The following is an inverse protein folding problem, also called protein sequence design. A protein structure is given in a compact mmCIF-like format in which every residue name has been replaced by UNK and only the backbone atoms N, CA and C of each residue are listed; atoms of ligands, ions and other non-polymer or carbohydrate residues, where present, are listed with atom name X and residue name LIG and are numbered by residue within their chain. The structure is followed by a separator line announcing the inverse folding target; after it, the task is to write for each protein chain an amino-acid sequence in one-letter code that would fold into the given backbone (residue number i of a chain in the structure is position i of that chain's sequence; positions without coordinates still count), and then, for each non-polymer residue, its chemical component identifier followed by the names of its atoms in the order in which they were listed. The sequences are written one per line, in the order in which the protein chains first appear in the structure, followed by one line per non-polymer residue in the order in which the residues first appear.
data_IF_759625375812
#
_entry.id   IF_759625375812
#
_cell.length_a   1.000
_cell.length_b   1.000
_cell.length_c   1.000
_cell.angle_alpha   90.00
_cell.angle_beta   90.00
_cell.angle_gamma   90.00
#
_symmetry.space_group_name_H-M   'P 1'
#
loop_
_entity.id
_entity.type
_entity.pdbx_description
1 polymer ?
#
# COMPACT_ATOMS: atom_id res chain seq x y z
N UNK A 1 -22.63 0.15 -1.96
CA UNK A 1 -21.32 1.26 -2.02
C UNK A 1 -21.64 2.95 -2.41
N UNK A 2 -21.01 3.33 -1.51
CA UNK A 2 -20.80 4.95 -1.89
C UNK A 2 -19.45 4.93 -2.78
N UNK A 3 -20.56 5.80 -4.29
CA UNK A 3 -19.61 6.04 -4.99
C UNK A 3 -18.96 7.74 -4.99
N UNK A 4 -17.42 7.89 -4.22
CA UNK A 4 -17.46 9.21 -4.97
C UNK A 4 -16.52 9.05 -6.26
N UNK A 5 -16.51 10.16 -6.93
CA UNK A 5 -16.21 10.91 -7.76
C UNK A 5 -15.07 11.99 -7.75
N UNK A 6 -14.11 11.93 -8.11
CA UNK A 6 -12.70 12.94 -8.13
C UNK A 6 -12.19 13.44 -9.58
N UNK A 7 -12.11 14.82 -9.52
CA UNK A 7 -11.85 15.49 -10.89
C UNK A 7 -10.23 15.46 -10.60
N UNK A 8 -9.19 14.50 -11.27
CA UNK A 8 -8.44 15.21 -11.48
C UNK A 8 -7.66 16.21 -12.75
N UNK A 9 -7.48 16.65 -12.90
CA UNK A 9 -6.71 17.65 -13.78
C UNK A 9 -4.94 17.51 -13.83
N UNK A 10 -4.88 16.40 -15.21
CA UNK A 10 -3.46 16.54 -15.50
C UNK A 10 -3.40 17.41 -16.62
N UNK A 11 -1.97 17.41 -16.77
CA UNK A 11 -1.11 18.45 -18.11
C UNK A 11 -1.03 17.39 -19.30
N UNK A 12 -1.75 18.45 -20.08
CA UNK A 12 -2.21 17.79 -21.40
C UNK A 12 -0.75 16.82 -22.05
N UNK A 13 0.38 16.94 -21.78
CA UNK A 13 1.48 16.06 -22.34
C UNK A 13 1.22 14.35 -21.84
N UNK A 14 1.26 14.41 -20.39
CA UNK A 14 0.92 13.62 -19.83
C UNK A 14 -0.63 13.34 -19.99
N UNK A 15 -1.81 13.43 -20.40
CA UNK A 15 -3.30 13.00 -20.49
C UNK A 15 -2.76 12.10 -22.05
N UNK A 16 -1.75 13.23 -22.91
CA UNK A 16 -1.73 12.36 -24.18
C UNK A 16 -0.45 10.54 -24.17
N UNK A 17 -0.28 10.66 -23.41
CA UNK A 17 0.57 9.87 -22.82
C UNK A 17 -0.41 8.45 -22.39
N UNK A 18 -1.00 9.18 -21.17
CA UNK A 18 -2.08 7.94 -20.87
C UNK A 18 -2.94 7.38 -21.86
N UNK A 19 -3.58 8.15 -22.62
CA UNK A 19 -4.59 8.13 -23.53
C UNK A 19 -4.06 7.25 -24.71
N UNK A 20 -3.03 7.34 -24.76
CA UNK A 20 -1.50 6.18 -25.55
C UNK A 20 -1.49 4.57 -24.60
N UNK A 21 -1.56 4.54 -23.43
CA UNK A 21 -1.06 3.53 -22.96
C UNK A 21 -2.72 3.05 -22.48
N UNK A 22 -3.71 3.92 -22.40
CA UNK A 22 -5.04 2.89 -22.01
C UNK A 22 -5.55 2.28 -23.11
N UNK A 23 -4.99 2.72 -24.12
CA UNK A 23 -5.31 2.11 -25.84
C UNK A 23 -4.41 0.86 -25.81
N UNK A 24 -2.95 0.83 -25.46
CA UNK A 24 -2.33 -0.45 -25.58
C UNK A 24 -2.81 -1.30 -24.49
N UNK A 25 -3.35 -0.83 -23.07
CA UNK A 25 -3.85 -2.24 -22.40
C UNK A 25 -5.22 -2.30 -22.40
N UNK A 26 -5.99 -1.85 -23.26
CA UNK A 26 -7.42 -2.18 -23.32
C UNK A 26 -8.18 -1.83 -22.30
N UNK A 27 -7.56 -0.30 -21.79
CA UNK A 27 -8.43 -0.18 -20.43
C UNK A 27 -8.37 1.70 -20.76
N UNK A 28 -9.49 2.21 -19.51
CA UNK A 28 -9.73 3.63 -19.61
C UNK A 28 -8.68 4.43 -18.60
N UNK A 29 -8.30 5.49 -19.43
CA UNK A 29 -7.63 6.89 -18.70
C UNK A 29 -7.77 6.34 -16.92
N UNK A 30 -8.84 6.70 -16.45
CA UNK A 30 -9.60 6.91 -15.60
C UNK A 30 -9.08 5.43 -14.73
N UNK A 31 -9.06 4.63 -14.88
CA UNK A 31 -8.29 3.19 -14.16
C UNK A 31 -7.08 3.37 -14.37
N UNK A 32 -6.13 3.89 -15.43
CA UNK A 32 -4.43 3.89 -14.95
C UNK A 32 -4.65 4.90 -13.86
N UNK A 33 -5.66 5.76 -13.60
CA UNK A 33 -5.35 7.26 -12.65
C UNK A 33 -5.91 6.47 -11.29
N UNK A 34 -6.87 5.28 -11.15
CA UNK A 34 -7.02 4.50 -10.13
C UNK A 34 -6.03 3.96 -9.62
N UNK A 35 -5.32 2.85 -10.39
CA UNK A 35 -4.51 2.13 -9.87
C UNK A 35 -3.05 3.06 -9.80
N UNK A 36 -2.64 4.11 -9.85
CA UNK A 36 -1.44 4.60 -10.08
C UNK A 36 -1.49 5.11 -8.24
N UNK A 37 -3.07 6.02 -7.96
CA UNK A 37 -3.43 6.78 -6.89
C UNK A 37 -3.53 5.28 -5.56
N UNK A 38 -4.07 4.23 -6.25
CA UNK A 38 -3.81 3.00 -4.61
C UNK A 38 -2.73 2.55 -4.75
N UNK A 39 -1.67 2.54 -5.70
CA UNK A 39 -0.26 2.28 -5.87
C UNK A 39 0.38 3.01 -4.80
N UNK A 40 0.26 4.91 -5.13
CA UNK A 40 1.24 5.61 -4.03
C UNK A 40 0.49 6.26 -2.88
N UNK A 41 -0.91 5.81 -2.76
CA UNK A 41 -1.61 6.32 -1.40
C UNK A 41 -2.07 5.07 -0.39
N UNK A 42 -1.81 3.70 -0.88
CA UNK A 42 -2.22 2.72 -0.19
C UNK A 42 -3.38 3.06 1.01
N UNK A 43 -4.44 3.05 0.28
CA UNK A 43 -5.60 4.21 0.93
C UNK A 43 -6.23 3.52 2.17
N UNK A 44 -6.24 2.23 1.86
CA UNK A 44 -6.80 1.21 3.08
C UNK A 44 -6.35 1.87 4.48
N UNK A 45 -4.65 2.04 4.14
CA UNK A 45 -4.03 2.34 5.21
C UNK A 45 -4.47 3.76 5.78
N UNK A 46 -5.24 4.67 5.32
CA UNK A 46 -5.79 5.65 5.79
C UNK A 46 -6.73 5.66 6.83
N UNK A 47 -7.51 4.25 6.65
CA UNK A 47 -8.34 4.28 8.03
C UNK A 47 -7.44 3.45 9.31
N UNK A 48 -6.36 3.43 9.55
CA UNK A 48 -5.42 2.63 10.31
C UNK A 48 -5.43 4.58 11.23
N UNK A 49 -5.22 4.14 12.13
CA UNK A 49 -4.76 5.11 13.20
C UNK A 49 -3.38 5.63 13.16
N UNK A 50 -2.90 7.12 14.02
CA UNK A 50 -1.86 6.99 13.52
C UNK A 50 -0.64 6.06 14.01
N UNK A 51 -1.05 5.49 15.52
CA UNK A 51 0.08 4.19 16.47
C UNK A 51 -0.13 3.26 14.99
N UNK A 52 -1.25 2.58 14.72
CA UNK A 52 -1.19 1.89 13.69
C UNK A 52 -0.11 2.12 12.58
N UNK A 53 -0.42 2.95 12.08
CA UNK A 53 0.41 3.08 10.41
C UNK A 53 1.94 2.94 11.03
N UNK A 54 2.17 3.92 12.44
CA UNK A 54 3.74 3.72 12.76
C UNK A 54 4.11 2.44 13.05
N UNK A 55 3.16 1.36 12.86
CA UNK A 55 3.75 -0.24 13.43
C UNK A 55 4.03 -0.79 12.09
N UNK A 56 2.94 -0.40 11.05
CA UNK A 56 3.20 -0.68 9.98
C UNK A 56 4.64 -0.67 9.35
N UNK A 57 4.69 0.93 9.29
CA UNK A 57 6.32 1.56 8.69
C UNK A 57 7.35 0.29 9.82
N UNK A 58 7.90 0.62 10.88
CA UNK A 58 8.38 0.14 11.61
C UNK A 58 8.31 -1.95 11.41
N UNK A 59 7.58 -2.11 11.46
CA UNK A 59 7.29 -3.83 10.49
C UNK A 59 8.38 -3.61 9.32
N UNK A 60 7.66 -2.87 8.46
CA UNK A 60 8.51 -2.97 6.81
C UNK A 60 9.97 -2.61 7.46
N UNK A 61 10.27 -1.86 8.07
CA UNK A 61 11.49 -1.19 8.63
C UNK A 61 12.48 -2.45 8.97
N UNK A 62 11.40 -3.46 9.78
CA UNK A 62 12.51 -4.51 9.74
C UNK A 62 12.70 -4.26 11.74
N UNK A 63 11.99 -3.24 12.28
CA UNK A 63 12.06 -2.79 13.40
C UNK A 63 11.46 -3.69 14.69
N UNK A 64 9.95 -4.17 13.82
CA UNK A 64 9.39 -4.54 14.99
C UNK A 64 9.09 -6.05 14.29
N UNK A 65 8.77 -7.48 14.85
CA UNK A 65 8.42 -8.62 14.58
C UNK A 65 6.99 -8.55 14.25
N UNK A 66 5.90 -9.54 13.32
CA UNK A 66 4.98 -9.75 12.97
C UNK A 66 4.26 -10.07 14.04
N UNK A 67 4.45 -10.56 15.33
CA UNK A 67 3.80 -10.88 16.45
C UNK A 67 3.66 -9.62 17.15
N UNK A 68 4.10 -8.73 17.35
CA UNK A 68 4.16 -6.91 17.63
C UNK A 68 3.53 -6.21 16.80
N UNK A 69 3.42 -6.14 15.20
CA UNK A 69 2.60 -5.92 14.27
C UNK A 69 1.28 -6.07 15.09
N UNK A 70 0.72 -7.60 14.74
CA UNK A 70 -0.53 -8.07 15.44
C UNK A 70 -1.28 -7.61 16.43
N UNK A 71 -0.17 -7.43 17.29
CA UNK A 71 -0.62 -6.71 18.85
C UNK A 71 -1.17 -5.33 18.70
N UNK A 72 -0.39 -3.98 17.76
CA UNK A 72 -0.55 -2.88 17.84
C UNK A 72 -1.89 -2.40 16.41
N UNK A 73 -2.08 -3.83 15.95
CA UNK A 73 -3.29 -4.05 14.84
C UNK A 73 -4.50 -3.91 15.72
N UNK A 74 -4.54 -4.68 16.99
CA UNK A 74 -5.26 -4.97 17.62
C UNK A 74 -6.22 -6.55 16.59
N UNK A 75 -5.34 -7.39 15.98
CA UNK A 75 -5.31 -8.60 15.30
C UNK A 75 -4.84 -9.83 16.13
N UNK A 76 -5.56 -10.62 15.56
CA UNK A 76 -4.29 -12.17 15.82
C UNK A 76 -3.66 -12.11 14.40
N UNK A 77 -1.84 -12.93 15.00
CA UNK A 77 -0.97 -13.12 13.90
C UNK A 77 -1.20 -13.31 12.15
N UNK A 78 -2.55 -14.69 12.53
CA UNK A 78 -3.07 -14.79 11.07
C UNK A 78 -3.78 -13.92 9.91
N UNK A 79 -4.98 -13.25 11.06
CA UNK A 79 -5.25 -11.98 10.17
C UNK A 79 -4.35 -10.55 10.12
N UNK A 80 -3.70 -10.79 10.69
CA UNK A 80 -2.31 -9.64 10.33
C UNK A 80 -1.79 -9.98 9.36
N UNK A 81 -1.20 -11.32 8.97
CA UNK A 81 -0.51 -11.58 7.57
C UNK A 81 -1.68 -11.66 6.33
N UNK A 82 -2.96 -11.70 6.54
CA UNK A 82 -4.09 -12.17 5.77
C UNK A 82 -4.24 -11.05 5.23
N UNK A 83 -4.22 -9.44 5.85
CA UNK A 83 -4.62 -8.12 6.35
C UNK A 83 -3.28 -7.65 4.97
N UNK A 84 -1.86 -7.76 5.73
CA UNK A 84 -0.90 -7.63 4.54
C UNK A 84 -1.08 -7.83 3.27
N UNK A 85 -1.18 -9.02 3.47
CA UNK A 85 -1.31 -9.86 1.92
C UNK A 85 -2.28 -9.00 0.69
N UNK A 86 -3.48 -8.50 1.32
CA UNK A 86 -4.81 -7.93 1.18
C UNK A 86 -4.52 -6.64 0.38
N UNK A 87 -3.22 -6.01 1.27
CA UNK A 87 -2.94 -4.36 1.03
C UNK A 87 -1.86 -4.60 0.27
N UNK A 88 -1.21 -5.54 -0.39
CA UNK A 88 0.18 -5.39 -0.96
C UNK A 88 1.08 -4.98 -0.46
N UNK A 89 1.29 -5.41 1.40
CA UNK A 89 2.51 -5.21 1.94
C UNK A 89 3.19 -6.12 1.85
N UNK A 90 4.91 -5.51 1.79
CA UNK A 90 5.46 -7.34 1.70
C UNK A 90 5.75 -7.36 3.39
N UNK A 91 5.91 -8.63 3.28
CA UNK A 91 5.80 -9.25 4.88
C UNK A 91 7.63 -9.82 4.73
N UNK A 92 8.16 -8.82 5.62
CA UNK A 92 9.71 -8.77 5.47
C UNK A 92 9.88 -9.60 6.34
N UNK A 93 9.86 -11.16 5.91
CA UNK A 93 10.02 -12.41 6.77
C UNK A 93 11.25 -12.84 6.44
N UNK A 94 12.04 -11.98 5.63
CA UNK A 94 13.60 -11.98 5.39
C UNK A 94 14.24 -11.61 5.88
N UNK A 95 14.91 -12.56 6.95
CA UNK A 95 15.91 -12.68 7.65
C UNK A 95 17.28 -12.15 6.95
N UNK A 96 17.65 -11.00 6.89
CA UNK A 96 18.75 -10.11 6.47
C UNK A 96 19.83 -10.37 7.70
N UNK A 97 21.27 -10.90 6.98
CA UNK A 97 22.28 -10.72 8.11
C UNK A 97 22.72 -9.56 8.40
N UNK A 98 22.60 -8.32 7.96
CA UNK A 98 22.83 -6.89 8.24
C UNK A 98 21.60 -6.78 9.77
N UNK A 99 21.02 -7.77 9.45
CA UNK A 99 19.75 -7.57 10.59
C UNK A 99 20.46 -7.73 12.06
N UNK A 100 21.75 -8.80 12.05
CA UNK A 100 23.07 -9.43 13.36
C UNK A 100 23.20 -8.15 13.80
N UNK A 101 23.97 -7.27 12.63
CA UNK A 101 24.82 -5.97 13.11
C UNK A 101 24.07 -4.62 13.69
N UNK A 102 22.96 -4.59 13.91
CA UNK A 102 22.22 -3.39 14.54
C UNK A 102 21.47 -3.84 15.73
N UNK A 103 21.81 -4.90 16.30
CA UNK A 103 21.17 -5.67 17.82
C UNK A 103 22.38 -5.40 18.73
#
# INVERSE_FOLDING_TARGET
MQNSTLHIKVKPELAKGLKGLARKRETSVGELIRQAVQSCYQLDLLNLNQKQRRAIEAFQGGYISLGKLAEEMGMSIWNTRKWLEEHDIPQNNSFLENDVKNA
#
